data_IF_168135291965
#
_entry.id   IF_168135291965
#
_cell.length_a   1.000
_cell.length_b   1.000
_cell.length_c   1.000
_cell.angle_alpha   90.00
_cell.angle_beta   90.00
_cell.angle_gamma   90.00
#
_symmetry.space_group_name_H-M   'P 1'
#
loop_
_entity.id
_entity.type
_entity.pdbx_description
1 polymer ?
#
# COMPACT_ATOMS: atom_id res chain seq x y z
N UNK A 1 38.26 5.91 -3.37
CA UNK A 1 37.14 5.05 -3.52
C UNK A 1 36.56 4.78 -2.22
N UNK A 2 37.38 5.45 -0.61
CA UNK A 2 36.69 5.48 0.97
C UNK A 2 35.13 6.17 1.02
N UNK A 3 35.04 7.32 0.40
CA UNK A 3 33.71 7.94 0.98
C UNK A 3 32.39 7.12 0.15
N UNK A 4 32.58 6.80 -0.78
CA UNK A 4 31.56 5.53 -1.21
C UNK A 4 31.34 3.98 -0.14
N UNK A 5 32.17 3.45 0.28
CA UNK A 5 32.22 2.80 1.44
C UNK A 5 31.71 3.04 2.40
N UNK A 6 31.82 4.71 3.10
CA UNK A 6 31.17 4.60 3.91
C UNK A 6 29.95 4.81 4.13
N UNK A 7 29.24 5.46 3.28
CA UNK A 7 27.90 5.27 2.91
C UNK A 7 27.09 4.81 3.09
N UNK A 8 27.95 3.07 2.10
CA UNK A 8 27.17 2.00 2.14
C UNK A 8 27.20 1.15 3.50
N UNK A 9 28.07 1.59 4.45
CA UNK A 9 28.20 0.91 5.87
C UNK A 9 27.18 1.94 6.29
N UNK A 10 26.78 3.25 6.65
CA UNK A 10 25.98 3.95 7.18
C UNK A 10 24.09 3.41 6.63
N UNK A 11 24.32 3.24 5.34
CA UNK A 11 22.75 2.56 5.53
C UNK A 11 22.95 1.29 5.41
N UNK A 12 23.52 0.43 6.01
CA UNK A 12 23.16 -1.02 6.38
C UNK A 12 23.50 -1.12 7.53
N UNK A 13 23.28 -0.16 8.20
CA UNK A 13 23.78 -0.25 10.22
C UNK A 13 22.01 -0.26 10.65
N UNK A 14 21.28 0.48 9.23
CA UNK A 14 19.84 0.41 10.17
C UNK A 14 19.10 -0.77 9.40
N UNK A 15 19.99 -1.84 9.36
CA UNK A 15 19.04 -3.40 8.90
C UNK A 15 19.59 -4.56 10.06
N UNK A 16 20.24 -4.25 10.90
CA UNK A 16 20.30 -4.78 11.73
C UNK A 16 19.26 -4.80 13.09
N UNK A 17 18.34 -5.10 12.99
CA UNK A 17 17.20 -5.94 14.23
C UNK A 17 18.31 -6.41 15.32
N UNK A 18 18.41 -5.92 16.15
CA UNK A 18 18.96 -6.68 17.46
C UNK A 18 17.51 -6.98 17.64
N UNK A 19 17.47 -8.78 17.78
CA UNK A 19 16.12 -9.46 18.77
C UNK A 19 16.41 -9.42 19.96
N UNK A 20 15.52 -8.02 20.00
CA UNK A 20 15.52 -8.27 22.18
C UNK A 20 14.63 -8.62 22.42
N UNK A 21 14.56 -10.06 23.00
CA UNK A 21 13.62 -10.65 23.30
C UNK A 21 12.53 -10.37 24.78
N UNK A 22 11.89 -9.40 24.18
CA UNK A 22 10.44 -9.04 24.94
C UNK A 22 9.61 -9.79 25.02
N UNK A 23 9.27 -10.90 25.95
CA UNK A 23 7.87 -11.35 25.74
C UNK A 23 7.13 -10.00 26.48
N UNK A 24 5.95 -9.74 25.89
CA UNK A 24 5.20 -8.83 26.45
C UNK A 24 4.29 -8.31 25.00
N UNK A 25 3.11 -9.26 24.77
CA UNK A 25 2.13 -8.85 24.49
C UNK A 25 1.78 -9.37 22.96
N UNK A 26 1.68 -10.13 22.27
CA UNK A 26 1.18 -10.58 21.04
C UNK A 26 -0.24 -10.78 21.24
N UNK A 27 -0.75 -9.74 20.07
CA UNK A 27 -2.06 -10.15 19.56
C UNK A 27 -2.80 -11.76 19.86
N UNK A 28 -3.35 -11.99 20.75
CA UNK A 28 -4.26 -13.52 20.44
C UNK A 28 -5.43 -12.82 19.61
N UNK A 29 -5.81 -14.56 19.63
CA UNK A 29 -6.87 -14.81 19.25
C UNK A 29 -8.57 -13.90 19.16
N UNK A 30 -8.41 -13.19 20.71
CA UNK A 30 -9.54 -12.53 21.51
C UNK A 30 -9.01 -11.29 21.00
N UNK A 31 -8.13 -10.89 20.61
CA UNK A 31 -8.08 -9.13 20.30
C UNK A 31 -8.86 -8.60 19.19
N UNK A 32 -10.22 -7.74 19.53
CA UNK A 32 -11.25 -7.43 18.74
C UNK A 32 -9.88 -6.21 17.70
N UNK A 33 -10.07 -6.72 16.53
CA UNK A 33 -9.92 -5.62 15.21
C UNK A 33 -10.54 -4.45 15.17
N UNK A 34 -11.36 -3.87 16.38
CA UNK A 34 -12.43 -2.24 15.84
C UNK A 34 -12.61 -1.92 17.59
N UNK A 35 -12.22 -0.99 18.03
CA UNK A 35 -12.12 -0.72 18.99
C UNK A 35 -13.04 0.48 19.50
N UNK A 36 -14.21 0.68 18.74
CA UNK A 36 -15.95 0.92 18.70
C UNK A 36 -16.53 0.89 17.71
N UNK A 37 -17.74 0.03 17.52
CA UNK A 37 -18.85 -0.05 16.53
C UNK A 37 -19.92 1.23 16.33
N UNK A 38 -19.13 2.67 15.81
CA UNK A 38 -19.83 4.02 15.93
C UNK A 38 -20.68 3.52 14.42
N UNK A 39 -21.98 3.14 14.28
CA UNK A 39 -23.01 2.96 13.54
C UNK A 39 -23.42 4.44 12.52
N UNK A 40 -22.60 4.56 11.92
CA UNK A 40 -22.77 6.18 11.10
C UNK A 40 -23.25 5.58 9.96
N UNK A 41 -24.62 5.26 9.68
CA UNK A 41 -24.94 5.17 8.26
C UNK A 41 -25.62 6.47 8.10
N UNK A 42 -24.98 7.18 6.88
CA UNK A 42 -26.07 8.77 6.77
C UNK A 42 -26.86 7.98 5.78
N UNK A 43 -28.40 8.81 6.03
CA UNK A 43 -29.38 8.46 5.49
C UNK A 43 -30.08 7.69 4.55
N UNK A 44 -31.11 7.24 5.52
CA UNK A 44 -32.40 7.34 5.30
C UNK A 44 -33.76 7.92 6.02
N UNK A 45 -34.54 8.40 4.97
CA UNK A 45 -35.38 9.35 5.37
C UNK A 45 -36.40 8.38 6.13
N UNK A 46 -37.04 8.81 7.32
CA UNK A 46 -37.89 8.68 8.40
C UNK A 46 -39.67 8.32 7.01
N UNK A 47 -39.97 7.21 7.47
CA UNK A 47 -41.75 7.00 6.86
C UNK A 47 -42.02 6.68 8.05
N UNK A 48 -42.75 7.17 8.83
CA UNK A 48 -43.73 7.22 9.94
C UNK A 48 -45.24 6.16 9.59
N UNK A 49 -45.65 5.23 10.15
CA UNK A 49 -46.71 4.89 10.44
C UNK A 49 -47.87 4.93 9.78
N UNK A 50 -49.12 4.67 9.64
CA UNK A 50 -49.42 3.58 10.63
C UNK A 50 -50.90 2.86 9.93
N UNK A 51 -50.95 1.57 10.11
CA UNK A 51 -53.15 1.47 9.14
C UNK A 51 -53.45 2.43 8.43
N UNK A 52 -53.69 1.60 7.82
CA UNK A 52 -55.48 1.16 6.89
C UNK A 52 -55.64 0.12 6.43
N UNK A 53 -56.41 -0.46 7.20
CA UNK A 53 -57.53 -1.67 7.21
C UNK A 53 -57.96 -1.43 5.65
N UNK A 54 -58.22 -2.37 5.02
CA UNK A 54 -59.27 -2.85 3.69
C UNK A 54 -58.96 -2.56 2.28
N UNK A 55 -58.05 -3.23 1.68
CA UNK A 55 -58.01 -3.57 0.49
C UNK A 55 -57.65 -5.43 0.44
N UNK A 56 -58.35 -6.27 -0.46
CA UNK A 56 -57.39 -7.16 -0.99
C UNK A 56 -57.47 -6.79 -2.37
N UNK A 57 -56.50 -6.88 -2.88
CA UNK A 57 -56.15 -7.14 -4.39
C UNK A 57 -55.24 -8.18 -4.47
N UNK A 58 -55.10 -9.32 -5.45
CA UNK A 58 -54.39 -10.34 -6.12
C UNK A 58 -53.77 -10.27 -6.93
N UNK A 59 -52.33 -9.82 -6.45
CA UNK A 59 -50.72 -9.93 -7.18
C UNK A 59 -49.82 -10.29 -6.41
N UNK A 60 -49.39 -11.22 -6.97
CA UNK A 60 -47.91 -12.07 -6.70
C UNK A 60 -46.54 -10.81 -7.06
N UNK A 61 -45.48 -11.25 -6.31
CA UNK A 61 -44.09 -11.20 -6.84
C UNK A 61 -43.55 -10.84 -6.25
N UNK A 62 -42.12 -11.14 -5.48
CA UNK A 62 -40.98 -12.01 -5.79
C UNK A 62 -40.43 -12.84 -3.88
N UNK A 63 -40.61 -13.79 -4.08
CA UNK A 63 -39.36 -14.06 -2.40
C UNK A 63 -38.12 -14.43 -2.75
N UNK A 64 -37.68 -14.06 -4.14
CA UNK A 64 -36.77 -14.12 -5.14
C UNK A 64 -35.37 -13.01 -4.52
N UNK A 65 -35.67 -12.02 -4.35
CA UNK A 65 -34.77 -10.62 -4.03
C UNK A 65 -34.09 -10.36 -2.90
N UNK A 66 -34.91 -10.74 -1.98
CA UNK A 66 -34.09 -11.21 -0.60
C UNK A 66 -33.28 -11.98 -0.49
N UNK A 67 -33.36 -13.39 -1.39
CA UNK A 67 -32.49 -14.45 -1.30
C UNK A 67 -31.09 -14.40 -2.07
N UNK A 68 -31.47 -13.03 -3.30
CA UNK A 68 -30.34 -12.29 -4.34
C UNK A 68 -29.33 -11.81 -3.59
N UNK A 69 -29.79 -10.65 -2.84
CA UNK A 69 -29.45 -9.71 -1.86
C UNK A 69 -28.61 -10.54 -0.93
N UNK A 70 -28.95 -11.81 0.04
CA UNK A 70 -28.19 -12.46 0.84
C UNK A 70 -27.42 -13.31 -0.10
N UNK A 71 -27.35 -13.80 -1.20
CA UNK A 71 -25.79 -14.94 -1.99
C UNK A 71 -24.95 -13.58 -1.72
N UNK A 72 -25.31 -12.03 -2.34
CA UNK A 72 -24.53 -10.70 -2.63
C UNK A 72 -23.46 -10.93 -1.38
N UNK A 73 -24.23 -10.83 -0.39
CA UNK A 73 -23.59 -10.55 1.17
C UNK A 73 -22.55 -11.59 1.42
N UNK A 74 -23.08 -12.99 1.25
CA UNK A 74 -22.65 -14.15 1.56
C UNK A 74 -20.92 -14.34 0.73
N UNK A 75 -21.07 -14.07 -0.79
CA UNK A 75 -19.97 -13.98 -2.09
C UNK A 75 -18.92 -12.55 -1.46
N UNK A 76 -19.73 -11.64 -1.26
CA UNK A 76 -18.52 -10.33 -0.92
C UNK A 76 -17.68 -10.78 0.25
N UNK A 77 -18.79 -11.36 1.33
CA UNK A 77 -18.20 -11.83 2.93
C UNK A 77 -16.59 -12.77 2.10
N UNK A 78 -17.08 -13.92 1.16
CA UNK A 78 -16.25 -14.71 0.81
C UNK A 78 -15.18 -14.11 0.56
N UNK A 79 -15.61 -13.44 -0.23
CA UNK A 79 -14.22 -12.26 -1.15
C UNK A 79 -13.41 -11.65 -0.06
N UNK A 80 -13.88 -11.02 0.78
CA UNK A 80 -13.52 -10.08 1.90
C UNK A 80 -12.58 -10.80 3.52
N UNK A 81 -13.25 -12.13 3.64
CA UNK A 81 -12.66 -12.85 4.33
C UNK A 81 -11.36 -13.67 3.92
N UNK A 82 -10.44 -13.04 4.95
CA UNK A 82 -8.46 -13.27 4.61
C UNK A 82 -8.43 -14.72 5.42
N UNK A 83 -7.86 -15.47 4.31
CA UNK A 83 -7.73 -17.28 4.74
C UNK A 83 -6.30 -16.85 4.70
N UNK A 84 -5.95 -17.09 6.73
CA UNK A 84 -4.69 -16.93 6.75
C UNK A 84 -3.84 -18.41 6.76
N UNK A 85 -4.86 -19.59 6.29
CA UNK A 85 -3.99 -20.83 6.22
C UNK A 85 -3.83 -21.12 4.81
N UNK A 86 -3.91 -20.48 3.49
CA UNK A 86 -4.06 -20.49 2.44
C UNK A 86 -2.63 -19.81 2.09
N UNK A 87 -1.93 -18.96 2.64
CA UNK A 87 -0.37 -18.56 3.01
C UNK A 87 0.50 -19.40 2.33
N UNK A 88 0.32 -20.48 2.48
CA UNK A 88 1.44 -21.65 1.58
C UNK A 88 1.35 -21.54 0.53
N UNK A 89 3.06 -21.76 0.17
CA UNK A 89 3.09 -21.49 -1.67
C UNK A 89 3.01 -22.63 -2.75
N UNK A 90 1.91 -23.63 -2.27
CA UNK A 90 2.35 -24.89 -2.74
C UNK A 90 0.78 -25.12 -3.60
N UNK A 91 -0.23 -24.11 -3.70
CA UNK A 91 -1.71 -24.55 -3.90
C UNK A 91 -1.94 -24.63 -5.72
N UNK A 92 -0.54 -24.34 -6.50
CA UNK A 92 -0.75 -25.33 -7.73
C UNK A 92 0.17 -26.24 -8.35
N UNK A 93 -0.44 -27.42 -8.86
CA UNK A 93 -0.05 -28.93 -9.46
C UNK A 93 1.48 -28.69 -10.59
N UNK A 94 2.24 -29.25 -10.29
CA UNK A 94 3.32 -28.99 -11.09
C UNK A 94 3.30 -28.79 -13.15
N UNK A 95 2.59 -29.61 -12.82
CA UNK A 95 2.02 -29.92 -14.29
C UNK A 95 1.21 -28.80 -14.60
N UNK A 96 0.60 -28.36 -13.72
CA UNK A 96 -0.68 -26.70 -14.16
C UNK A 96 0.21 -25.85 -14.28
N UNK A 97 1.32 -25.61 -13.30
CA UNK A 97 2.27 -24.72 -13.41
C UNK A 97 3.08 -24.98 -15.04
N UNK A 98 3.52 -25.75 -15.14
CA UNK A 98 4.15 -26.03 -16.60
C UNK A 98 3.21 -25.58 -17.72
N UNK A 99 2.16 -26.06 -17.65
CA UNK A 99 1.00 -25.80 -18.71
C UNK A 99 0.67 -24.51 -19.07
N UNK A 100 0.60 -23.96 -17.53
CA UNK A 100 -0.04 -22.09 -17.62
C UNK A 100 1.63 -21.13 -18.20
N UNK A 101 2.56 -21.74 -17.61
CA UNK A 101 3.90 -21.40 -18.66
C UNK A 101 4.22 -21.28 -19.69
N UNK A 102 3.66 -22.25 -20.86
CA UNK A 102 3.76 -22.65 -22.22
C UNK A 102 2.77 -22.35 -22.63
N UNK A 103 1.50 -21.93 -22.27
CA UNK A 103 0.49 -21.24 -23.14
C UNK A 103 0.72 -19.78 -22.62
N UNK A 104 1.00 -18.89 -21.18
CA UNK A 104 1.55 -17.78 -21.62
C UNK A 104 2.80 -17.20 -22.24
N UNK A 105 3.37 -17.95 -22.58
CA UNK A 105 4.62 -17.65 -23.33
C UNK A 105 4.24 -17.87 -24.79
N UNK A 106 3.21 -18.97 -25.48
CA UNK A 106 2.68 -18.82 -26.73
C UNK A 106 1.94 -17.74 -26.99
N UNK A 107 0.69 -16.96 -26.07
CA UNK A 107 0.42 -16.15 -26.06
C UNK A 107 1.07 -14.97 -26.07
N UNK A 108 1.98 -14.53 -25.41
CA UNK A 108 2.63 -13.71 -25.40
C UNK A 108 3.59 -13.13 -26.88
N UNK A 109 4.00 -14.29 -27.02
CA UNK A 109 4.70 -14.24 -28.47
C UNK A 109 4.25 -14.14 -29.98
N UNK A 110 3.17 -14.58 -29.76
CA UNK A 110 1.83 -14.23 -30.87
C UNK A 110 1.57 -12.58 -30.52
N UNK A 111 1.23 -12.12 -29.78
CA UNK A 111 1.22 -10.74 -29.35
C UNK A 111 2.14 -9.94 -28.98
N UNK A 112 3.41 -10.27 -29.38
CA UNK A 112 4.76 -9.47 -29.05
C UNK A 112 4.97 -8.67 -30.30
N UNK A 113 4.38 -9.36 -31.46
CA UNK A 113 4.81 -8.23 -32.88
C UNK A 113 3.96 -7.15 -32.79
N UNK A 114 2.74 -7.27 -32.37
CA UNK A 114 1.76 -6.24 -32.44
C UNK A 114 1.58 -5.51 -31.45
N UNK A 115 2.11 -5.46 -30.23
CA UNK A 115 2.21 -4.15 -29.12
C UNK A 115 3.56 -3.36 -29.91
N UNK A 116 3.45 -1.95 -29.89
CA UNK A 116 4.18 -0.80 -30.09
C UNK A 116 4.98 -1.21 -28.72
N UNK A 117 6.08 -1.44 -28.60
CA UNK A 117 7.37 -1.93 -27.56
C UNK A 117 7.71 -0.59 -27.47
N UNK A 118 8.13 0.17 -25.96
CA UNK A 118 8.59 1.12 -25.49
C UNK A 118 10.22 0.87 -25.99
N UNK A 119 10.84 0.12 -26.11
CA UNK A 119 12.20 -0.58 -26.40
C UNK A 119 12.40 -0.93 -28.03
N UNK A 120 11.09 -0.78 -28.92
CA UNK A 120 11.44 -1.13 -29.91
C UNK A 120 11.84 -0.04 -30.79
N UNK A 121 12.08 1.17 -30.18
CA UNK A 121 13.27 2.54 -30.35
C UNK A 121 14.38 1.88 -30.47
N UNK A 122 15.66 1.29 -31.44
CA UNK A 122 17.30 1.54 -30.81
C UNK A 122 17.36 2.49 -29.98
N UNK A 123 17.63 1.97 -28.84
CA UNK A 123 18.36 2.81 -27.77
C UNK A 123 18.63 4.24 -28.18
N UNK A 124 17.15 5.03 -27.90
CA UNK A 124 17.56 6.40 -27.34
C UNK A 124 18.27 6.30 -26.00
N UNK A 125 19.38 6.38 -25.92
CA UNK A 125 20.04 6.89 -24.83
C UNK A 125 19.31 7.61 -24.01
N UNK A 126 19.41 7.36 -22.80
CA UNK A 126 18.65 8.24 -21.26
C UNK A 126 19.31 9.52 -21.51
N UNK A 127 20.37 9.85 -21.67
CA UNK A 127 21.29 10.96 -22.29
C UNK A 127 21.01 11.42 -23.77
N UNK A 128 20.55 12.59 -24.06
CA UNK A 128 20.91 13.04 -25.64
C UNK A 128 22.06 13.88 -26.00
N UNK A 129 22.82 13.97 -26.28
CA UNK A 129 24.28 14.48 -27.03
C UNK A 129 23.64 15.89 -27.15
N UNK A 130 24.70 16.71 -26.99
CA UNK A 130 24.17 18.34 -26.71
C UNK A 130 25.38 18.67 -27.80
N UNK A 131 24.92 19.49 -29.02
CA UNK A 131 25.39 19.79 -30.38
C UNK A 131 26.45 21.04 -29.26
N UNK A 132 27.46 20.93 -29.50
CA UNK A 132 28.68 22.25 -29.13
C UNK A 132 28.87 22.67 -28.08
N UNK A 133 29.36 21.25 -26.79
CA UNK A 133 29.31 21.05 -25.36
C UNK A 133 29.92 22.41 -24.61
N UNK A 134 31.06 22.58 -25.58
CA UNK A 134 32.17 23.50 -24.91
C UNK A 134 31.16 25.26 -24.96
N UNK A 135 30.01 25.30 -25.23
CA UNK A 135 29.36 26.95 -25.36
C UNK A 135 28.32 26.35 -24.06
N UNK A 136 28.02 24.92 -23.66
CA UNK A 136 27.29 24.77 -22.45
C UNK A 136 28.35 24.84 -21.27
N UNK A 137 29.30 24.58 -21.21
CA UNK A 137 30.41 24.40 -20.29
C UNK A 137 31.33 25.87 -19.66
N UNK A 138 31.07 26.56 -20.77
CA UNK A 138 31.49 27.83 -20.41
C UNK A 138 30.56 28.81 -20.71
N UNK A 139 29.27 28.25 -20.25
CA UNK A 139 28.34 29.26 -19.34
C UNK A 139 28.34 29.91 -18.37
N UNK A 140 27.94 30.91 -18.14
CA UNK A 140 27.71 31.34 -16.57
C UNK A 140 27.57 30.46 -15.44
N UNK A 141 28.19 30.28 -14.65
CA UNK A 141 27.77 29.26 -13.13
C UNK A 141 27.18 29.70 -12.62
N UNK A 142 26.79 29.05 -12.16
CA UNK A 142 25.23 28.89 -10.67
C UNK A 142 25.88 29.94 -9.91
N UNK A 143 25.11 30.99 -9.76
CA UNK A 143 25.59 32.13 -8.62
C UNK A 143 25.58 31.72 -7.34
N UNK A 144 26.60 32.50 -6.75
CA UNK A 144 27.12 32.34 -5.31
C UNK A 144 25.43 32.82 -4.36
N UNK A 145 25.02 33.03 -4.52
CA UNK A 145 23.89 33.74 -4.09
C UNK A 145 22.95 32.52 -4.06
N UNK A 146 22.32 31.92 -5.24
CA UNK A 146 21.45 30.87 -5.12
C UNK A 146 22.25 29.54 -4.32
N UNK A 147 23.33 29.28 -4.82
CA UNK A 147 23.99 28.52 -3.83
C UNK A 147 23.87 28.30 -2.32
N UNK A 148 23.72 30.05 -2.04
CA UNK A 148 23.71 30.08 -0.53
C UNK A 148 21.60 30.02 -0.12
N UNK A 149 21.20 30.25 -0.86
CA UNK A 149 19.68 29.89 -0.89
C UNK A 149 19.46 28.61 -0.42
N UNK A 150 20.24 27.15 -1.69
CA UNK A 150 20.29 26.07 -1.42
C UNK A 150 20.20 25.60 -0.53
N UNK A 151 21.41 25.84 -0.10
CA UNK A 151 22.15 25.42 1.49
C UNK A 151 21.31 25.87 2.52
N UNK A 152 21.03 27.07 2.55
CA UNK A 152 19.75 27.75 3.66
C UNK A 152 18.48 26.79 3.72
N UNK A 153 18.20 26.33 2.61
CA UNK A 153 17.04 25.68 2.41
C UNK A 153 16.88 24.17 3.02
N UNK A 154 18.06 23.58 2.29
CA UNK A 154 18.25 22.24 2.81
C UNK A 154 18.50 22.32 4.58
N UNK A 155 19.02 23.86 5.61
CA UNK A 155 19.43 23.28 6.57
C UNK A 155 18.19 23.37 7.08
N UNK A 156 17.10 24.39 6.61
CA UNK A 156 16.01 24.48 7.26
C UNK A 156 15.39 23.57 7.24
N UNK A 157 15.37 22.41 5.92
CA UNK A 157 14.41 21.25 6.04
C UNK A 157 15.16 20.14 6.81
N UNK A 158 16.56 19.94 6.83
CA UNK A 158 17.01 19.17 8.14
C UNK A 158 16.82 19.24 9.46
N UNK A 159 16.63 20.44 10.25
CA UNK A 159 16.31 21.25 11.35
C UNK A 159 14.46 20.94 11.71
N UNK A 160 13.96 20.74 10.28
CA UNK A 160 12.26 20.56 10.13
C UNK A 160 12.37 18.87 10.72
N UNK A 161 13.12 18.08 9.86
CA UNK A 161 12.97 16.76 9.96
C UNK A 161 13.33 16.29 11.01
N UNK A 162 14.06 17.14 11.63
CA UNK A 162 14.71 16.62 13.32
C UNK A 162 13.69 16.75 14.35
N UNK A 163 12.69 17.87 13.91
CA UNK A 163 11.62 17.70 14.77
C UNK A 163 10.35 16.98 14.84
N UNK A 164 10.64 15.93 14.09
CA UNK A 164 9.60 14.77 13.76
C UNK A 164 10.11 13.83 14.75
N UNK A 165 9.40 13.76 15.71
CA UNK A 165 9.83 13.31 17.15
C UNK A 165 8.87 12.90 18.34
N UNK A 166 8.50 11.78 18.80
CA UNK A 166 7.40 11.53 19.67
C UNK A 166 7.88 12.41 20.98
N UNK A 167 7.07 13.80 21.42
CA UNK A 167 7.50 13.96 22.81
C UNK A 167 6.43 13.09 24.10
N UNK A 168 7.64 12.80 24.59
CA UNK A 168 7.48 12.13 25.93
C UNK A 168 6.58 12.90 27.24
N UNK A 169 5.48 12.49 27.54
CA UNK A 169 4.32 13.26 28.08
C UNK A 169 4.43 12.23 29.38
N UNK A 170 4.02 11.21 29.66
CA UNK A 170 4.05 10.10 30.71
C UNK A 170 4.53 9.03 30.20
N UNK A 171 5.07 8.14 31.66
CA UNK A 171 5.64 7.10 31.82
C UNK A 171 4.74 5.89 31.38
N UNK A 172 4.53 5.13 29.86
CA UNK A 172 4.23 4.15 29.61
C UNK A 172 4.33 2.72 30.16
N UNK A 173 5.74 2.44 31.06
CA UNK A 173 5.60 1.58 31.62
C UNK A 173 6.20 1.97 32.78
N UNK A 174 5.00 1.53 34.16
CA UNK A 174 5.14 1.94 35.67
C UNK A 174 5.47 0.72 36.04
N UNK A 175 6.47 0.47 36.95
CA UNK A 175 7.01 -0.46 37.69
C UNK A 175 5.71 -0.86 39.37
N UNK A 176 5.49 -2.20 39.20
CA UNK A 176 4.29 -2.03 40.20
C UNK A 176 5.28 -2.69 41.28
N UNK A 177 5.86 -1.62 42.67
CA UNK A 177 6.16 -2.37 43.57
C UNK A 177 5.31 -2.10 44.29
N UNK A 178 5.11 -2.80 45.58
CA UNK A 178 4.42 -2.88 46.88
C UNK A 178 5.28 -2.53 47.93
N UNK A 179 4.60 -1.74 49.20
CA UNK A 179 5.18 -1.13 49.99
C UNK A 179 5.72 -2.38 50.61
#
# INVERSE_FOLDING_TARGET
MDCFRSLVHYASSCFNCQEDSAQGNEPNERTHLLDNPVSNSPAVLRANNEDREGVDYPNSVPKKDDVSALNKIIQDTAANVIDVAAMDIHHIEPHEYSDRVRFYSQRLAQQWSTVPHPNSVSHIGLLKDIPNPESVLTSVPISHEDLGMIRSMVQKANVAVAEIKVKHTENLVVPFRIP
#
